data_IF_182115869956
#
_entry.id   IF_182115869956
#
_cell.length_a   1.000
_cell.length_b   1.000
_cell.length_c   1.000
_cell.angle_alpha   90.00
_cell.angle_beta   90.00
_cell.angle_gamma   90.00
#
_symmetry.space_group_name_H-M   'P 1'
#
loop_
_entity.id
_entity.type
_entity.pdbx_description
1 polymer ?
#
# COMPACT_ATOMS: atom_id res chain seq x y z
N UNK A 1 6.59 7.23 7.42
CA UNK A 1 5.62 7.01 8.36
C UNK A 1 6.14 5.06 8.93
N UNK A 2 6.33 4.32 8.49
CA UNK A 2 6.98 3.07 8.58
C UNK A 2 7.73 2.90 9.48
N UNK A 3 8.88 4.00 9.72
CA UNK A 3 10.07 4.24 10.58
C UNK A 3 9.41 4.69 12.00
N UNK A 4 8.70 5.25 12.30
CA UNK A 4 7.29 6.23 13.06
C UNK A 4 6.57 5.16 14.05
N UNK A 5 6.05 4.41 13.07
CA UNK A 5 5.56 3.22 13.22
C UNK A 5 6.48 2.11 14.35
N UNK A 6 7.32 1.88 13.49
CA UNK A 6 8.23 0.87 14.16
C UNK A 6 8.87 1.53 15.40
N UNK A 7 9.23 3.29 15.80
CA UNK A 7 9.62 3.52 16.79
C UNK A 7 7.94 3.65 18.03
N UNK A 8 7.13 3.95 17.50
CA UNK A 8 5.60 3.74 18.39
C UNK A 8 5.82 2.21 19.05
N UNK A 9 6.05 1.07 18.29
CA UNK A 9 6.03 -0.18 19.23
C UNK A 9 6.90 -0.13 20.07
N UNK A 10 7.77 0.37 19.85
CA UNK A 10 8.90 0.48 21.47
C UNK A 10 8.73 1.39 22.50
N UNK A 11 8.65 2.72 22.06
CA UNK A 11 8.09 3.93 23.07
C UNK A 11 6.87 4.31 22.25
N UNK A 12 5.65 4.66 22.90
CA UNK A 12 4.22 5.23 22.82
C UNK A 12 4.19 6.50 23.53
N UNK A 13 5.69 7.03 23.45
CA UNK A 13 5.69 8.46 23.86
C UNK A 13 5.13 9.75 23.20
N UNK A 14 4.83 10.90 23.95
CA UNK A 14 4.07 11.88 23.33
C UNK A 14 4.86 12.52 22.09
N UNK A 15 5.75 12.65 21.73
CA UNK A 15 6.51 12.87 20.04
C UNK A 15 6.27 12.27 19.62
N UNK A 16 6.22 10.83 19.17
CA UNK A 16 6.40 10.07 18.54
C UNK A 16 4.44 9.59 17.65
N UNK A 17 3.57 10.11 18.61
CA UNK A 17 2.08 10.22 18.75
C UNK A 17 2.10 11.79 17.88
N UNK A 18 2.81 12.52 17.72
CA UNK A 18 2.52 14.00 17.54
C UNK A 18 2.66 13.87 16.08
N UNK A 19 4.64 13.43 16.05
CA UNK A 19 5.36 13.24 14.61
C UNK A 19 4.26 12.28 14.03
N UNK A 20 3.88 11.00 13.91
CA UNK A 20 2.97 10.42 13.15
C UNK A 20 1.77 10.81 13.29
N UNK A 21 1.32 11.32 13.69
CA UNK A 21 -0.37 12.15 12.82
C UNK A 21 0.21 13.31 12.32
N UNK A 22 1.09 13.70 12.46
CA UNK A 22 1.48 15.25 11.53
C UNK A 22 1.62 14.54 10.47
N UNK A 23 2.58 13.95 10.19
CA UNK A 23 3.45 13.07 9.07
C UNK A 23 2.46 12.55 8.01
N UNK A 24 1.33 11.57 9.11
CA UNK A 24 0.40 11.06 8.62
C UNK A 24 -0.55 11.67 8.14
N UNK A 25 -1.08 13.02 8.12
CA UNK A 25 -1.85 13.93 7.84
C UNK A 25 -1.56 14.72 6.70
N UNK A 26 -0.26 14.96 6.86
CA UNK A 26 0.58 15.31 5.29
C UNK A 26 0.58 14.30 4.29
N UNK A 27 0.84 13.63 4.45
CA UNK A 27 0.48 12.01 3.41
C UNK A 27 -0.30 12.20 3.29
N UNK A 28 -1.74 11.94 3.96
CA UNK A 28 -2.98 12.06 3.54
C UNK A 28 -3.23 12.73 2.28
N UNK A 29 -3.23 13.88 2.51
CA UNK A 29 -3.08 15.25 1.46
C UNK A 29 -2.37 14.82 -0.07
N UNK A 30 -1.58 13.82 0.13
CA UNK A 30 -0.84 13.69 -1.39
C UNK A 30 -1.86 12.60 -1.42
N UNK A 31 -1.51 11.71 -0.92
CA UNK A 31 -2.89 10.63 -1.04
C UNK A 31 -3.41 9.51 -0.01
N UNK A 32 -4.77 10.08 -0.26
CA UNK A 32 -5.97 9.26 0.33
C UNK A 32 -5.94 8.36 1.32
N UNK A 33 -5.18 7.58 0.45
CA UNK A 33 -5.19 6.09 1.24
C UNK A 33 -3.97 5.82 1.95
N UNK A 34 -3.04 6.67 1.94
CA UNK A 34 -2.11 6.51 3.02
C UNK A 34 -2.39 6.65 4.52
N UNK A 35 -3.72 7.39 4.67
CA UNK A 35 -4.65 7.83 5.99
C UNK A 35 -4.79 6.07 6.65
N UNK A 36 -5.14 5.32 5.29
CA UNK A 36 -5.56 3.72 5.99
C UNK A 36 -4.32 3.49 6.65
N UNK A 37 -3.08 4.20 6.77
CA UNK A 37 -2.28 3.33 7.54
C UNK A 37 -1.99 3.90 9.02
N UNK A 38 -2.48 4.70 9.48
CA UNK A 38 -2.67 5.32 10.60
C UNK A 38 -3.45 4.86 11.46
N UNK A 39 -4.13 4.04 11.50
CA UNK A 39 -4.78 3.35 12.69
C UNK A 39 -4.26 2.22 12.64
N UNK A 40 -3.47 1.26 11.70
CA UNK A 40 -3.20 0.25 11.45
C UNK A 40 -1.81 0.36 12.29
N UNK A 41 -0.73 1.46 11.78
CA UNK A 41 0.28 1.90 12.86
C UNK A 41 0.31 2.24 14.39
N UNK A 42 -1.21 2.96 15.14
CA UNK A 42 -1.26 3.03 16.09
C UNK A 42 -1.97 1.72 17.23
N UNK A 43 -2.25 0.52 16.25
CA UNK A 43 -2.92 -0.29 16.98
C UNK A 43 -1.82 -0.61 18.17
N UNK A 44 -0.86 -0.93 17.62
CA UNK A 44 0.34 -1.54 18.72
C UNK A 44 0.18 -1.19 20.19
N UNK A 45 -0.20 0.46 20.09
CA UNK A 45 -0.16 0.73 21.27
C UNK A 45 -1.43 0.74 22.09
N UNK A 46 -2.62 -0.10 21.73
CA UNK A 46 -3.21 -0.78 22.66
C UNK A 46 -3.42 -2.31 23.28
N UNK A 47 -2.01 -2.07 22.81
CA UNK A 47 -1.23 -3.30 23.75
C UNK A 47 -0.34 -3.00 24.58
N UNK A 48 0.00 -1.90 24.61
CA UNK A 48 1.28 -1.46 26.14
C UNK A 48 0.69 -1.58 27.16
N UNK A 49 1.04 -2.67 27.62
CA UNK A 49 0.55 -2.83 29.47
C UNK A 49 0.74 -1.98 30.33
N UNK A 50 2.54 -1.19 30.34
CA UNK A 50 2.63 0.11 31.10
C UNK A 50 1.72 1.14 30.81
N UNK A 51 0.75 1.12 29.99
CA UNK A 51 -0.31 2.30 30.25
C UNK A 51 -1.98 1.80 30.54
N UNK A 52 -1.86 2.64 31.33
CA UNK A 52 -3.63 2.52 31.95
C UNK A 52 -4.78 2.40 30.34
N UNK A 53 -5.89 1.43 30.65
CA UNK A 53 -6.92 1.41 29.30
C UNK A 53 -7.20 2.57 28.78
N UNK A 54 -7.50 4.02 29.42
CA UNK A 54 -8.01 5.09 28.71
C UNK A 54 -6.30 5.94 28.17
N UNK A 55 -5.20 5.70 28.83
CA UNK A 55 -4.15 6.39 28.16
C UNK A 55 -3.69 5.68 27.41
N UNK A 56 -4.26 4.24 26.73
CA UNK A 56 -3.80 3.87 25.22
C UNK A 56 -4.88 4.36 24.35
N UNK A 57 -6.30 4.20 24.67
CA UNK A 57 -6.83 5.04 23.76
C UNK A 57 -7.26 6.07 23.27
N UNK A 58 -6.73 7.42 24.54
CA UNK A 58 -6.31 8.76 24.25
C UNK A 58 -5.12 8.53 23.19
N UNK A 59 -4.00 8.08 23.25
CA UNK A 59 -2.81 7.94 22.51
C UNK A 59 -3.08 7.17 20.93
N UNK A 60 -4.03 6.25 20.75
CA UNK A 60 -4.64 5.79 19.56
C UNK A 60 -5.29 7.03 18.96
N UNK A 61 -6.56 7.48 19.42
CA UNK A 61 -7.03 8.21 18.83
C UNK A 61 -6.56 9.78 18.80
N UNK A 62 -5.35 10.05 19.71
CA UNK A 62 -4.59 11.27 19.12
C UNK A 62 -3.86 11.42 17.95
N UNK A 63 -3.49 9.93 17.57
CA UNK A 63 -3.37 9.90 15.95
C UNK A 63 -3.83 10.59 15.66
N UNK A 64 -4.63 10.05 15.53
CA UNK A 64 -6.25 10.54 13.91
C UNK A 64 -6.40 12.21 14.65
N UNK A 65 -6.44 12.52 15.67
CA UNK A 65 -7.09 14.08 15.76
C UNK A 65 -5.96 15.13 15.23
N UNK A 66 -4.65 14.47 15.40
CA UNK A 66 -3.49 15.22 14.92
C UNK A 66 -3.56 15.51 13.72
N UNK A 67 -3.81 13.91 12.86
CA UNK A 67 -3.62 14.01 11.51
C UNK A 67 -4.80 14.67 10.84
N UNK A 68 -5.89 14.82 11.31
CA UNK A 68 -7.05 15.65 11.04
C UNK A 68 -7.01 16.95 11.93
N UNK A 69 -6.24 17.94 12.50
CA UNK A 69 -5.91 19.20 12.87
C UNK A 69 -5.12 19.56 11.67
N UNK A 70 -4.09 19.19 10.83
CA UNK A 70 -2.89 18.92 9.82
C UNK A 70 -3.72 19.16 8.94
N UNK A 71 -4.46 18.12 8.40
CA UNK A 71 -5.62 18.14 7.27
C UNK A 71 -6.93 19.42 7.23
N UNK A 72 -7.10 19.80 8.81
CA UNK A 72 -8.36 20.82 8.69
C UNK A 72 -8.12 22.00 7.73
N UNK A 73 -7.11 22.97 7.43
CA UNK A 73 -7.12 23.62 6.27
C UNK A 73 -7.78 23.34 5.13
N UNK A 74 -6.83 22.05 4.46
CA UNK A 74 -7.51 21.55 3.47
C UNK A 74 -9.01 21.76 3.09
N UNK A 75 -9.48 20.69 4.16
CA UNK A 75 -10.92 20.09 4.34
C UNK A 75 -12.03 20.91 4.69
N UNK A 76 -11.57 22.11 5.39
CA UNK A 76 -12.21 23.81 5.49
C UNK A 76 -12.52 24.31 3.91
N UNK A 77 -11.27 24.48 3.49
CA UNK A 77 -11.33 24.91 2.04
C UNK A 77 -12.30 24.20 1.11
N UNK A 78 -12.29 22.99 0.85
CA UNK A 78 -12.54 22.34 0.26
C UNK A 78 -14.29 21.80 0.44
N UNK A 79 -14.86 21.90 1.53
CA UNK A 79 -15.92 21.85 1.81
C UNK A 79 -16.91 23.32 2.13
N UNK A 80 -16.30 24.34 1.36
CA UNK A 80 -16.55 26.18 1.24
C UNK A 80 -16.54 26.43 -0.01
N UNK A 81 -15.50 25.40 -1.02
CA UNK A 81 -15.62 25.94 -2.18
C UNK A 81 -16.88 24.96 -3.47
N UNK A 82 -16.82 23.71 -3.00
CA UNK A 82 -17.29 22.70 -3.80
C UNK A 82 -18.62 22.70 -3.31
N UNK A 83 -19.57 22.27 -4.27
CA UNK A 83 -20.99 22.36 -4.29
C UNK A 83 -21.15 21.02 -3.67
N UNK A 84 -20.82 20.25 -4.05
CA UNK A 84 -20.90 18.73 -3.50
C UNK A 84 -20.02 18.45 -2.39
N UNK A 85 -20.16 17.79 -1.11
CA UNK A 85 -18.56 17.45 -0.21
C UNK A 85 -17.76 16.69 -0.86
N UNK A 86 -16.61 17.60 -0.79
CA UNK A 86 -15.52 17.19 -0.99
C UNK A 86 -14.35 17.11 0.07
N UNK A 87 -13.95 15.58 0.30
CA UNK A 87 -12.83 16.17 1.84
C UNK A 87 -11.66 16.04 1.12
N UNK A 88 -10.86 15.39 0.48
CA UNK A 88 -9.62 15.65 0.08
C UNK A 88 -9.25 16.04 -0.92
N UNK A 89 -10.01 15.00 -2.08
CA UNK A 89 -10.03 14.85 -3.42
C UNK A 89 -10.92 14.64 -4.28
N UNK A 90 -11.68 15.26 -5.58
CA UNK A 90 -12.28 14.82 -6.37
C UNK A 90 -11.36 13.67 -7.26
N UNK A 91 -12.25 12.81 -7.81
CA UNK A 91 -11.80 12.20 -9.06
C UNK A 91 -12.00 10.19 -8.91
N UNK A 92 -12.33 10.35 -7.42
CA UNK A 92 -12.61 8.79 -7.17
C UNK A 92 -13.84 8.47 -8.09
N UNK A 93 -15.15 9.36 -7.69
CA UNK A 93 -16.29 9.18 -9.04
C UNK A 93 -15.67 8.58 -10.29
N UNK A 94 -15.17 9.56 -10.72
CA UNK A 94 -14.78 8.98 -12.38
C UNK A 94 -14.01 7.42 -12.41
N UNK A 95 -13.55 7.39 -11.51
CA UNK A 95 -12.39 6.37 -11.20
C UNK A 95 -13.15 5.13 -11.12
N UNK A 96 -14.62 5.11 -10.31
CA UNK A 96 -15.18 4.08 -9.94
C UNK A 96 -16.30 4.09 -11.27
N UNK A 97 -16.64 4.52 -12.04
CA UNK A 97 -17.54 4.51 -13.25
C UNK A 97 -16.57 4.17 -14.54
N UNK A 98 -15.01 4.33 -14.02
CA UNK A 98 -14.18 3.93 -15.47
C UNK A 98 -13.80 2.60 -14.71
N UNK A 99 -14.30 1.90 -13.59
CA UNK A 99 -13.45 0.54 -12.84
C UNK A 99 -14.71 -0.34 -13.06
N UNK A 100 -16.04 0.11 -13.25
CA UNK A 100 -17.63 -0.81 -12.83
C UNK A 100 -18.21 -0.33 -13.85
N UNK A 101 -17.92 -0.90 -15.29
CA UNK A 101 -18.63 -0.96 -16.89
C UNK A 101 -18.25 -2.00 -17.04
N UNK A 102 -18.81 -2.65 -18.47
CA UNK A 102 -18.74 -4.02 -19.22
C UNK A 102 -17.91 -4.00 -19.62
N UNK A 103 -16.48 -3.17 -19.84
CA UNK A 103 -15.06 -3.08 -20.70
C UNK A 103 -14.58 -3.85 -19.35
N UNK A 104 -14.34 -3.66 -18.51
CA UNK A 104 -14.37 -4.17 -17.03
C UNK A 104 -13.98 -5.41 -16.11
N UNK A 105 -15.59 -5.39 -16.65
CA UNK A 105 -16.24 -6.79 -16.20
C UNK A 105 -16.31 -7.84 -17.04
N UNK A 106 -16.24 -7.58 -18.15
CA UNK A 106 -17.34 -8.80 -19.60
C UNK A 106 -16.06 -8.27 -20.49
N UNK A 107 -15.51 -7.51 -21.03
CA UNK A 107 -14.30 -7.58 -22.17
C UNK A 107 -12.83 -7.40 -21.67
N UNK A 108 -11.87 -6.79 -22.72
CA UNK A 108 -10.88 -6.55 -22.46
C UNK A 108 -10.11 -6.55 -21.41
N UNK A 109 -10.58 -5.44 -20.92
CA UNK A 109 -9.74 -4.55 -19.44
C UNK A 109 -9.78 -4.58 -18.14
N UNK A 110 -10.46 -6.30 -18.18
CA UNK A 110 -10.92 -7.29 -16.21
C UNK A 110 -9.55 -6.81 -15.60
N UNK A 111 -10.57 -6.21 -14.90
CA UNK A 111 -9.07 -5.66 -13.47
C UNK A 111 -8.42 -4.23 -13.82
N UNK A 112 -8.47 -4.27 -14.68
CA UNK A 112 -8.30 -2.79 -15.18
C UNK A 112 -9.07 -1.56 -15.19
N UNK A 113 -9.08 -0.46 -16.18
CA UNK A 113 -9.80 0.36 -15.91
C UNK A 113 -10.10 1.25 -17.60
N UNK A 114 -10.79 1.46 -17.85
CA UNK A 114 -11.56 1.82 -19.40
C UNK A 114 -11.73 3.43 -19.22
N UNK A 115 -11.37 4.50 -20.02
CA UNK A 115 -11.59 5.69 -20.06
C UNK A 115 -12.95 5.91 -20.41
N UNK A 116 -13.50 5.35 -21.66
CA UNK A 116 -14.67 5.01 -22.71
C UNK A 116 -15.96 5.21 -21.77
N UNK A 117 -15.68 4.30 -20.63
CA UNK A 117 -17.27 4.04 -19.13
C UNK A 117 -17.20 5.81 -18.77
N UNK A 118 -16.37 6.21 -18.51
CA UNK A 118 -16.59 7.68 -18.37
C UNK A 118 -17.33 8.63 -19.26
N UNK A 119 -17.69 8.21 -20.32
CA UNK A 119 -18.57 8.77 -21.22
C UNK A 119 -20.25 8.69 -21.38
N UNK A 120 -21.30 9.84 -21.96
CA UNK A 120 -20.71 10.53 -22.35
C UNK A 120 -20.52 11.40 -20.65
N UNK A 121 -20.11 12.23 -20.67
CA UNK A 121 -19.56 13.12 -19.34
C UNK A 121 -21.06 13.64 -18.96
N UNK A 122 -21.02 13.60 -17.19
CA UNK A 122 -22.60 14.45 -16.83
C UNK A 122 -22.73 15.60 -17.20
N UNK A 123 -23.52 16.41 -17.63
CA UNK A 123 -23.96 17.52 -17.49
C UNK A 123 -25.20 17.75 -16.60
N UNK A 124 -25.86 19.01 -16.84
CA UNK A 124 -26.71 19.34 -15.96
C UNK A 124 -28.10 19.43 -17.08
N UNK A 125 -29.35 19.80 -15.94
CA UNK A 125 -30.78 19.38 -16.81
C UNK A 125 -30.68 20.41 -18.50
N UNK A 126 -29.86 21.42 -18.16
CA UNK A 126 -29.89 22.52 -19.63
C UNK A 126 -28.79 22.05 -20.23
N UNK A 127 -27.51 21.48 -19.92
CA UNK A 127 -26.86 20.59 -20.95
C UNK A 127 -25.57 21.52 -20.48
N UNK A 128 -25.50 22.11 -19.57
CA UNK A 128 -24.10 23.11 -19.50
C UNK A 128 -23.17 21.71 -18.31
N UNK A 129 -22.12 22.01 -18.09
CA UNK A 129 -20.78 21.27 -17.46
C UNK A 129 -21.28 21.95 -16.05
N UNK A 130 -21.17 20.31 -15.31
CA UNK A 130 -21.53 20.94 -13.75
C UNK A 130 -19.78 20.98 -13.72
N UNK A 131 -19.96 21.14 -12.02
CA UNK A 131 -18.94 21.53 -11.15
C UNK A 131 -18.30 20.25 -10.84
N UNK A 132 -16.65 20.08 -10.08
CA UNK A 132 -16.34 18.61 -10.41
C UNK A 132 -16.39 18.12 -9.60
N UNK A 133 -17.47 18.60 -8.52
CA UNK A 133 -17.88 17.65 -6.89
C UNK A 133 -19.10 17.57 -7.79
N UNK A 134 -20.09 17.46 -8.45
CA UNK A 134 -21.67 17.06 -8.55
C UNK A 134 -20.90 16.21 -9.58
N UNK A 135 -20.09 16.38 -10.85
CA UNK A 135 -19.37 15.72 -11.80
C UNK A 135 -18.96 14.25 -11.17
N UNK A 136 -18.26 14.07 -9.93
CA UNK A 136 -17.69 13.49 -9.76
C UNK A 136 -18.77 12.08 -8.91
N UNK A 137 -19.56 12.90 -8.16
CA UNK A 137 -20.82 12.27 -7.63
C UNK A 137 -21.86 11.43 -8.70
N UNK A 138 -21.68 12.08 -9.66
CA UNK A 138 -22.76 11.17 -10.69
C UNK A 138 -21.73 9.97 -10.86
N UNK A 139 -20.75 10.50 -11.58
CA UNK A 139 -19.81 9.21 -12.04
C UNK A 139 -19.92 7.99 -10.99
N UNK A 140 -19.55 8.45 -9.45
CA UNK A 140 -19.65 7.79 -8.52
C UNK A 140 -21.02 6.86 -8.04
N UNK A 141 -22.03 7.65 -8.45
CA UNK A 141 -23.22 6.78 -8.84
C UNK A 141 -23.32 5.97 -9.73
N UNK A 142 -23.25 6.25 -11.05
CA UNK A 142 -23.37 5.18 -11.90
C UNK A 142 -22.22 4.11 -11.72
N UNK A 143 -21.12 4.05 -11.59
CA UNK A 143 -20.14 3.06 -11.34
C UNK A 143 -20.57 2.29 -10.15
N UNK A 144 -21.45 2.40 -9.00
CA UNK A 144 -21.75 1.68 -7.52
C UNK A 144 -23.08 1.16 -8.42
N UNK A 145 -23.79 1.62 -9.19
CA UNK A 145 -25.49 1.42 -9.40
C UNK A 145 -24.79 0.13 -10.43
N UNK A 146 -23.79 0.04 -11.57
CA UNK A 146 -23.47 -0.86 -12.04
C UNK A 146 -22.83 -2.19 -10.94
N UNK A 147 -21.86 -1.93 -10.26
CA UNK A 147 -21.71 -2.81 -9.51
C UNK A 147 -22.45 -3.14 -8.60
N UNK A 148 -23.57 -2.75 -8.34
CA UNK A 148 -24.95 -3.18 -7.61
C UNK A 148 -25.51 -4.17 -8.14
N UNK A 149 -25.94 -4.03 -9.66
CA UNK A 149 -26.29 -4.97 -10.53
C UNK A 149 -25.72 -6.36 -11.27
N UNK A 150 -24.50 -6.41 -10.57
CA UNK A 150 -23.71 -7.43 -10.86
C UNK A 150 -22.47 -7.67 -10.07
N UNK A 151 -23.37 -7.98 -8.64
CA UNK A 151 -22.31 -8.21 -7.59
C UNK A 151 -22.07 -9.75 -7.74
N UNK A 152 -22.31 -10.58 -8.28
CA UNK A 152 -21.52 -12.09 -8.27
C UNK A 152 -20.60 -11.48 -9.20
N UNK A 153 -20.59 -10.67 -10.37
CA UNK A 153 -19.05 -10.63 -11.07
C UNK A 153 -18.12 -9.53 -10.78
N UNK A 154 -18.84 -8.50 -9.57
CA UNK A 154 -17.71 -7.92 -8.98
C UNK A 154 -16.88 -8.95 -8.03
N UNK A 155 -17.54 -9.91 -7.25
CA UNK A 155 -16.81 -10.19 -6.34
C UNK A 155 -16.17 -11.51 -7.04
N UNK A 156 -15.96 -12.47 -7.81
CA UNK A 156 -15.97 -13.56 -9.11
C UNK A 156 -15.13 -13.20 -9.78
N UNK A 157 -14.84 -11.83 -10.63
CA UNK A 157 -14.15 -11.87 -11.40
C UNK A 157 -13.31 -10.49 -11.12
N UNK A 158 -14.18 -9.28 -11.30
CA UNK A 158 -13.87 -7.98 -10.96
C UNK A 158 -12.60 -8.19 -9.84
N UNK A 159 -12.96 -7.56 -8.75
CA UNK A 159 -12.04 -7.93 -7.37
C UNK A 159 -11.36 -8.84 -7.54
N UNK A 160 -10.99 -10.33 -7.68
CA UNK A 160 -9.80 -11.21 -7.90
C UNK A 160 -8.62 -10.52 -9.18
N UNK A 161 -9.10 -10.01 -10.00
CA UNK A 161 -8.68 -9.60 -11.32
C UNK A 161 -7.87 -8.55 -10.72
N UNK A 162 -8.59 -7.45 -10.17
CA UNK A 162 -8.05 -6.56 -9.72
C UNK A 162 -6.53 -6.82 -8.73
N UNK A 163 -6.93 -7.03 -7.95
CA UNK A 163 -5.83 -7.63 -7.17
C UNK A 163 -4.73 -8.45 -7.93
N UNK A 164 -5.28 -9.56 -8.72
CA UNK A 164 -4.03 -10.29 -9.13
C UNK A 164 -3.64 -9.47 -10.35
N UNK A 165 -3.76 -8.31 -10.87
CA UNK A 165 -3.01 -7.18 -11.59
C UNK A 165 -1.74 -6.40 -10.83
N UNK A 166 -2.34 -5.94 -9.85
CA UNK A 166 -2.09 -4.97 -8.67
C UNK A 166 -0.61 -6.22 -8.02
N UNK A 167 -0.66 -7.20 -8.16
CA UNK A 167 0.88 -7.77 -7.58
C UNK A 167 1.19 -8.69 -8.54
N UNK A 168 0.73 -8.35 -10.07
CA UNK A 168 1.23 -9.08 -11.23
C UNK A 168 1.10 -10.81 -11.46
N UNK A 169 -0.14 -11.08 -11.57
CA UNK A 169 -0.17 -12.57 -11.16
C UNK A 169 -1.31 -12.83 -12.34
N UNK A 170 -1.89 -12.18 -12.87
CA UNK A 170 -3.24 -11.54 -13.80
C UNK A 170 -2.74 -10.90 -14.85
N UNK A 171 -2.70 -11.22 -15.70
CA UNK A 171 -1.67 -10.29 -17.28
C UNK A 171 -0.41 -9.67 -16.81
N UNK A 172 -0.04 -9.96 -16.63
CA UNK A 172 1.27 -8.55 -16.17
C UNK A 172 1.69 -8.14 -17.62
N UNK A 173 2.19 -9.14 -18.71
CA UNK A 173 2.57 -8.44 -19.96
C UNK A 173 1.28 -7.14 -20.07
N UNK A 174 0.38 -7.49 -20.18
CA UNK A 174 -0.98 -6.63 -20.75
C UNK A 174 -1.10 -5.61 -20.28
N UNK A 175 -0.27 -5.60 -18.69
CA UNK A 175 -0.18 -4.69 -18.09
C UNK A 175 0.80 -3.57 -18.36
N UNK A 176 1.77 -4.27 -18.84
CA UNK A 176 3.27 -3.76 -19.28
C UNK A 176 3.02 -2.76 -20.50
N UNK A 177 1.93 -3.40 -21.31
CA UNK A 177 1.62 -3.24 -22.43
C UNK A 177 0.69 -2.10 -22.59
N UNK A 178 0.03 -1.71 -21.51
CA UNK A 178 -0.85 -1.24 -20.78
C UNK A 178 -0.47 0.23 -20.58
N UNK A 179 0.55 0.00 -19.41
CA UNK A 179 1.03 1.23 -18.68
C UNK A 179 2.23 2.11 -19.77
N UNK A 180 2.54 1.68 -20.59
CA UNK A 180 3.28 1.59 -22.10
C UNK A 180 2.78 3.05 -22.79
N UNK A 181 1.42 2.09 -23.07
CA UNK A 181 0.31 3.31 -23.87
C UNK A 181 -0.02 4.86 -23.36
N UNK A 182 -0.71 4.24 -21.75
CA UNK A 182 -1.30 5.25 -21.09
C UNK A 182 -0.55 6.16 -20.53
N UNK A 183 0.68 5.58 -19.80
CA UNK A 183 1.84 6.50 -18.98
C UNK A 183 2.69 6.83 -19.38
N UNK A 184 3.10 6.33 -20.95
CA UNK A 184 4.67 6.56 -21.75
C UNK A 184 5.87 5.62 -21.27
N UNK A 185 5.52 4.44 -20.43
CA UNK A 185 6.75 3.63 -20.12
C UNK A 185 7.82 3.40 -21.04
N UNK A 186 8.61 2.91 -20.76
CA UNK A 186 9.93 2.15 -21.19
C UNK A 186 9.50 0.66 -20.79
N UNK A 187 9.28 0.26 -22.31
CA UNK A 187 8.71 -1.49 -21.98
C UNK A 187 9.83 -2.31 -21.62
N UNK A 188 11.15 -2.45 -21.80
CA UNK A 188 12.04 -3.36 -21.67
C UNK A 188 12.31 -2.40 -20.05
N UNK A 189 12.38 -1.15 -19.29
CA UNK A 189 12.90 -1.14 -18.14
C UNK A 189 11.60 -1.67 -17.53
N UNK A 190 10.81 -1.74 -17.87
CA UNK A 190 9.49 -2.09 -16.93
C UNK A 190 9.36 -3.46 -17.39
N UNK A 191 9.47 -4.55 -17.62
CA UNK A 191 10.12 -6.32 -17.55
C UNK A 191 11.36 -6.15 -16.66
N UNK A 192 12.08 -5.36 -16.69
CA UNK A 192 13.36 -5.31 -15.85
C UNK A 192 12.88 -5.36 -14.55
N UNK A 193 11.79 -4.38 -13.82
CA UNK A 193 11.61 -3.98 -12.94
C UNK A 193 10.55 -5.32 -12.38
N UNK A 194 9.98 -5.48 -13.45
CA UNK A 194 8.99 -6.84 -13.15
C UNK A 194 9.77 -8.35 -12.84
N UNK A 195 11.07 -8.31 -13.18
CA UNK A 195 11.68 -9.43 -13.06
C UNK A 195 12.63 -9.18 -12.08
N UNK A 196 12.54 -7.84 -11.26
CA UNK A 196 13.62 -7.41 -10.18
C UNK A 196 12.39 -7.82 -8.80
N UNK A 197 10.70 -7.16 -9.49
CA UNK A 197 9.95 -7.68 -8.60
C UNK A 197 9.65 -9.34 -7.99
N UNK A 198 9.48 -10.21 -9.31
CA UNK A 198 9.67 -10.89 -8.57
C UNK A 198 10.55 -12.41 -7.83
N UNK A 199 11.39 -11.80 -7.72
CA UNK A 199 12.97 -11.90 -7.20
C UNK A 199 12.61 -11.57 -5.71
N UNK A 200 12.27 -10.52 -5.81
CA UNK A 200 11.73 -10.10 -4.42
C UNK A 200 10.87 -10.28 -3.35
N UNK A 201 9.94 -10.43 -4.10
CA UNK A 201 8.38 -11.04 -3.58
C UNK A 201 8.74 -12.50 -2.60
N UNK A 202 9.48 -13.48 -3.36
CA UNK A 202 9.45 -14.75 -2.38
C UNK A 202 10.09 -14.15 -1.23
N UNK A 203 11.42 -13.33 -1.67
CA UNK A 203 12.41 -13.07 -0.07
C UNK A 203 11.94 -12.13 0.85
N UNK A 204 10.64 -11.21 0.69
CA UNK A 204 10.27 -10.29 0.89
C UNK A 204 9.08 -11.48 2.12
N UNK A 205 8.30 -12.38 1.28
CA UNK A 205 7.71 -13.65 2.46
C UNK A 205 8.51 -14.38 3.12
N UNK A 206 9.71 -14.85 2.82
CA UNK A 206 10.25 -15.54 3.69
C UNK A 206 11.08 -14.41 5.06
N UNK A 207 11.13 -13.15 4.78
CA UNK A 207 11.66 -12.29 5.70
C UNK A 207 10.00 -12.09 6.22
N UNK A 208 8.64 -11.89 6.33
CA UNK A 208 8.06 -11.99 6.65
C UNK A 208 7.35 -13.13 8.18
N UNK A 209 8.09 -14.14 7.07
CA UNK A 209 7.58 -15.49 7.98
C UNK A 209 8.65 -15.82 8.96
N UNK A 210 10.40 -14.86 8.78
CA UNK A 210 11.43 -14.99 9.37
C UNK A 210 10.86 -13.50 10.99
N UNK A 211 10.23 -12.96 10.46
CA UNK A 211 10.14 -12.06 11.97
C UNK A 211 9.26 -12.37 12.72
N UNK A 212 8.46 -13.13 11.85
CA UNK A 212 7.04 -14.10 12.67
C UNK A 212 7.81 -15.51 13.47
N UNK A 213 8.70 -15.99 13.34
CA UNK A 213 8.85 -17.19 13.78
C UNK A 213 10.02 -16.19 15.17
N UNK A 214 10.37 -15.06 14.86
CA UNK A 214 11.86 -14.25 15.87
C UNK A 214 10.65 -13.78 16.88
N UNK A 215 9.07 -13.68 16.58
CA UNK A 215 8.44 -12.98 17.96
C UNK A 215 8.33 -11.36 17.89
N UNK A 216 9.09 -11.13 16.38
CA UNK A 216 9.26 -9.01 16.22
C UNK A 216 8.17 -8.83 15.51
N UNK A 217 7.63 -7.32 15.89
CA UNK A 217 6.74 -6.54 15.71
C UNK A 217 6.29 -6.38 13.77
N UNK A 218 6.14 -6.98 12.94
CA UNK A 218 5.67 -6.76 11.72
C UNK A 218 4.42 -6.14 11.00
N UNK A 219 3.70 -5.83 11.83
CA UNK A 219 2.27 -5.42 11.47
C UNK A 219 2.26 -3.99 10.43
N UNK A 220 3.65 -3.17 10.91
CA UNK A 220 3.36 -1.69 10.35
C UNK A 220 4.03 -2.19 8.83
N UNK A 221 4.78 -3.23 8.81
CA UNK A 221 5.16 -3.63 6.98
C UNK A 221 4.55 -4.28 6.39
N UNK A 222 3.13 -5.50 7.16
CA UNK A 222 2.42 -5.65 6.33
C UNK A 222 1.31 -5.07 6.17
N UNK A 223 1.10 -3.98 6.86
CA UNK A 223 0.03 -2.62 6.63
C UNK A 223 0.11 -2.56 5.24
N UNK A 224 1.07 -2.16 4.57
CA UNK A 224 1.00 -1.64 2.92
C UNK A 224 0.26 -2.38 2.11
N UNK A 225 1.26 -4.01 2.08
CA UNK A 225 0.45 -4.60 1.23
C UNK A 225 -1.12 -4.77 2.18
N UNK A 226 -1.67 -4.78 2.53
CA UNK A 226 -2.83 -4.93 2.62
C UNK A 226 -3.67 -3.68 2.78
N UNK A 227 -3.30 -2.21 2.86
CA UNK A 227 -3.85 -1.42 2.11
C UNK A 227 -3.68 -1.20 0.68
N UNK A 228 -2.75 -1.13 -0.16
CA UNK A 228 -2.42 -1.19 -1.42
C UNK A 228 -3.44 -2.23 -2.30
N UNK A 229 -3.72 -3.61 -1.83
CA UNK A 229 -4.61 -4.47 -1.82
C UNK A 229 -6.16 -4.34 -2.12
N UNK A 230 -6.59 -3.52 -0.23
CA UNK A 230 -7.83 -3.31 -0.36
C UNK A 230 -8.45 -2.31 -1.32
N UNK A 231 -7.25 -1.18 -1.48
CA UNK A 231 -7.19 0.07 -2.48
C UNK A 231 -7.66 -0.85 -3.62
N UNK A 232 -6.70 -1.45 -4.47
CA UNK A 232 -6.80 -2.14 -5.93
C UNK A 232 -8.62 -3.05 -5.45
N UNK A 233 -8.71 -3.62 -4.88
CA UNK A 233 -9.76 -4.54 -4.88
C UNK A 233 -11.23 -3.31 -4.98
N UNK A 234 -11.07 -2.52 -4.28
CA UNK A 234 -12.41 -1.35 -4.48
C UNK A 234 -11.99 -0.56 -5.68
N UNK A 235 -10.84 -0.43 -6.19
CA UNK A 235 -10.81 0.38 -7.28
C UNK A 235 -10.24 0.01 -8.65
N UNK A 236 -8.64 -0.55 -9.43
CA UNK A 236 -8.66 -0.76 -10.10
C UNK A 236 -6.97 -1.68 -9.83
N UNK A 237 -6.68 -3.03 -10.53
CA UNK A 237 -5.20 -3.46 -10.42
C UNK A 237 -4.40 -2.42 -11.23
N UNK A 238 -3.57 -2.12 -10.69
CA UNK A 238 -2.12 -1.32 -11.27
C UNK A 238 -1.09 -1.11 -10.60
N UNK A 239 -0.30 -1.50 -11.85
CA UNK A 239 1.32 -1.91 -10.95
C UNK A 239 1.78 0.11 -9.91
N UNK A 240 1.57 0.64 -10.68
CA UNK A 240 1.59 2.17 -9.62
C UNK A 240 0.57 2.27 -8.42
N UNK A 241 -0.05 1.51 -7.86
CA UNK A 241 -1.04 1.66 -7.12
C UNK A 241 0.08 0.37 -5.53
N UNK A 242 0.70 -0.56 -5.91
CA UNK A 242 1.62 -1.30 -5.32
C UNK A 242 2.88 -0.15 -4.56
N UNK A 243 3.39 0.67 -5.05
CA UNK A 243 4.27 1.68 -4.45
C UNK A 243 4.74 1.52 -3.33
N UNK A 244 3.37 2.08 -2.40
CA UNK A 244 3.96 2.29 -0.68
C UNK A 244 4.13 0.65 -0.50
N UNK A 245 4.15 -0.21 -0.95
CA UNK A 245 4.23 -2.02 -0.51
C UNK A 245 5.50 -2.24 -1.01
N UNK A 246 5.70 -1.55 -1.79
CA UNK A 246 7.72 -2.21 -2.25
C UNK A 246 8.56 -1.42 -1.49
N UNK A 247 7.79 -0.55 -0.75
CA UNK A 247 8.96 0.25 0.28
C UNK A 247 9.32 -1.18 1.30
N UNK A 248 8.37 -1.71 1.83
CA UNK A 248 7.97 -2.74 2.93
C UNK A 248 8.61 -4.12 2.06
N UNK A 249 7.95 -4.41 0.94
CA UNK A 249 8.95 -5.50 0.42
C UNK A 249 10.81 -5.41 0.28
N UNK A 250 10.85 -4.23 -0.09
CA UNK A 250 12.13 -4.20 0.31
C UNK A 250 13.07 -4.71 1.42
N UNK A 251 12.67 -4.12 2.79
CA UNK A 251 12.61 -4.12 4.41
C UNK A 251 12.46 -5.27 4.40
N UNK A 252 11.56 -6.36 4.21
CA UNK A 252 11.51 -7.71 4.27
C UNK A 252 12.07 -8.48 4.05
N UNK A 253 12.74 -7.94 2.08
CA UNK A 253 13.57 -8.97 1.79
C UNK A 253 14.99 -8.94 2.32
N UNK A 254 15.07 -7.29 3.50
CA UNK A 254 16.27 -7.34 3.32
C UNK A 254 16.93 -8.05 4.81
N UNK A 255 15.75 -8.43 5.66
CA UNK A 255 15.50 -9.66 6.57
C UNK A 255 15.76 -11.14 6.26
N UNK A 256 15.31 -11.61 5.07
CA UNK A 256 15.92 -12.37 4.47
C UNK A 256 17.29 -12.53 3.92
N UNK A 257 17.89 -11.88 3.29
CA UNK A 257 18.96 -11.54 3.03
C UNK A 257 19.93 -11.80 4.02
N UNK A 258 19.62 -11.05 5.10
CA UNK A 258 20.52 -10.88 6.33
C UNK A 258 20.75 -12.60 6.48
N UNK A 259 19.52 -13.04 6.52
CA UNK A 259 19.74 -14.39 7.38
C UNK A 259 20.40 -15.47 6.48
N UNK A 260 19.90 -15.09 5.14
CA UNK A 260 21.23 -15.94 4.28
C UNK A 260 22.66 -15.65 4.49
N UNK A 261 22.82 -14.51 4.65
CA UNK A 261 24.52 -14.30 4.31
C UNK A 261 24.83 -14.70 5.89
N UNK A 262 24.25 -14.38 7.00
CA UNK A 262 24.54 -15.06 8.37
C UNK A 262 24.67 -16.83 8.15
N UNK A 263 23.65 -17.39 7.65
CA UNK A 263 23.68 -18.97 7.39
C UNK A 263 25.26 -19.24 6.83
N UNK A 264 25.51 -18.16 5.34
CA UNK A 264 26.45 -18.94 4.43
C UNK A 264 28.00 -18.27 5.51
N UNK A 265 27.79 -16.92 6.56
CA UNK A 265 29.12 -16.76 7.46
C UNK A 265 29.45 -18.33 7.90
N UNK A 266 28.58 -18.52 8.74
CA UNK A 266 28.59 -19.72 9.70
C UNK A 266 29.01 -20.87 9.09
N UNK A 267 28.92 -21.64 8.06
CA UNK A 267 29.23 -22.26 7.35
C UNK A 267 30.57 -22.33 6.70
N UNK A 268 30.80 -21.24 6.35
CA UNK A 268 32.34 -20.53 6.38
C UNK A 268 33.12 -20.83 7.37
N UNK A 269 33.09 -20.44 8.67
CA UNK A 269 33.20 -20.74 9.66
C UNK A 269 33.96 -22.22 10.38
N UNK A 270 32.57 -22.68 10.22
CA UNK A 270 32.45 -24.20 10.72
C UNK A 270 33.56 -25.44 9.57
N UNK A 271 33.55 -24.62 8.28
CA UNK A 271 34.48 -25.53 7.10
C UNK A 271 36.05 -25.02 7.68
N UNK A 272 36.30 -23.53 8.50
CA UNK A 272 37.23 -23.30 8.64
C UNK A 272 38.04 -24.05 9.93
N UNK A 273 38.66 -25.20 9.82
CA UNK A 273 39.67 -26.33 10.61
C UNK A 273 40.86 -24.90 10.63
N UNK A 274 40.93 -24.83 11.80
CA UNK A 274 42.78 -24.11 12.15
C UNK A 274 43.67 -24.70 11.66
N UNK A 275 45.37 -24.41 11.11
CA UNK A 275 46.38 -25.33 10.92
C UNK A 275 46.48 -25.85 12.73
N UNK A 276 47.08 -27.14 11.95
CA UNK A 276 47.17 -27.99 14.08
C UNK A 276 48.70 -27.45 13.79
N UNK A 277 48.62 -26.41 14.77
CA UNK A 277 50.18 -26.14 15.00
C UNK A 277 50.72 -27.30 15.86
N UNK A 278 51.81 -27.59 15.12
CA UNK A 278 53.02 -28.78 15.67
C UNK A 278 53.71 -28.04 16.61
N UNK A 279 53.93 -28.64 17.95
CA UNK A 279 54.52 -27.87 18.79
C UNK A 279 56.29 -28.14 17.98
N UNK A 280 57.35 -26.67 18.16
CA UNK A 280 58.32 -26.99 18.11
C UNK A 280 59.10 -27.38 18.33
N UNK A 281 60.09 -28.21 17.62
CA UNK A 281 60.73 -29.09 17.96
C UNK A 281 61.79 -28.74 19.48
N UNK A 282 61.67 -29.38 20.28
CA UNK A 282 62.50 -29.09 21.95
C UNK A 282 64.31 -29.40 21.08
N UNK A 283 64.76 -28.17 21.04
CA UNK A 283 67.07 -27.78 20.90
C UNK A 283 66.87 -28.47 22.13
N UNK A 284 67.97 -30.16 21.62
CA UNK A 284 68.56 -30.41 23.37
C UNK A 284 69.37 -29.85 23.69
N UNK A 285 69.21 -29.50 24.83
CA UNK A 285 70.79 -28.84 25.98
C UNK A 285 71.72 -29.09 25.76
#
# INVERSE_FOLDING_TARGET
>A
LTGLAARLVRSPDRSTILTLGAVGGLAALTRVELLAFLPLAALPVLRYRSLSHAGRWLRFVAVGLVALVVMSPWLIRNLSVFEEPVLLSNGSGILIAQTNCDATYFGDKQGYWEYLCALPQPVSGDGWLLDESERDTRYRRRGLDFAADHPVRLITNAVPKRIGRLWGVYDPIGQLRADKLVEGRNFGLSVLGLVQYYTLLPMAVAGAVLLRRKGLPRLHLLAWPAIVTAVAALTMGTTRYRVPAEVALVLLAAVALEAILDLSRRSRRAAYTPPVEHPAPKLPR
#
